data_IF_818537418268
#
_entry.id   IF_818537418268
#
_cell.length_a   1.000
_cell.length_b   1.000
_cell.length_c   1.000
_cell.angle_alpha   90.00
_cell.angle_beta   90.00
_cell.angle_gamma   90.00
#
_symmetry.space_group_name_H-M   'P 1'
#
loop_
_entity.id
_entity.type
_entity.pdbx_description
1 polymer ?
#
# COMPACT_ATOMS: atom_id res chain seq x y z
N UNK A 1 -20.07 -0.51 19.06
CA UNK A 1 -18.35 -1.30 18.37
C UNK A 1 -18.55 0.20 17.48
N UNK A 2 -17.15 0.57 18.15
CA UNK A 2 -16.41 1.90 17.54
C UNK A 2 -15.69 1.44 16.28
N UNK A 3 -15.85 1.43 15.34
CA UNK A 3 -15.22 1.08 14.02
C UNK A 3 -13.44 0.81 14.22
N UNK A 4 -12.54 0.44 14.65
CA UNK A 4 -11.58 -0.05 14.47
C UNK A 4 -10.67 0.44 13.42
N UNK A 5 -11.38 1.07 11.96
CA UNK A 5 -11.65 1.12 10.36
C UNK A 5 -10.32 2.19 10.05
N UNK A 6 -10.30 3.16 11.11
CA UNK A 6 -9.00 3.83 10.90
C UNK A 6 -7.95 3.41 10.83
N UNK A 7 -7.21 3.02 11.54
CA UNK A 7 -6.33 2.37 12.06
C UNK A 7 -5.63 0.42 10.93
N UNK A 8 -6.89 -0.19 10.70
CA UNK A 8 -6.62 -0.87 9.52
C UNK A 8 -6.77 -0.17 8.34
N UNK A 9 -6.97 0.55 8.10
CA UNK A 9 -6.85 1.63 6.90
C UNK A 9 -5.42 2.00 6.07
N UNK A 10 -4.74 2.52 7.51
CA UNK A 10 -3.32 3.38 7.68
C UNK A 10 -2.78 2.75 7.86
N UNK A 11 -2.77 1.10 8.58
CA UNK A 11 -1.50 -0.03 8.27
C UNK A 11 -1.87 -0.68 6.81
N UNK A 12 -3.19 -0.88 6.47
CA UNK A 12 -3.01 -1.28 5.20
C UNK A 12 -2.16 -0.71 4.14
N UNK A 13 -2.85 0.72 4.21
CA UNK A 13 -1.85 1.64 3.12
C UNK A 13 -0.37 1.58 3.55
N UNK A 14 0.10 1.63 4.75
CA UNK A 14 1.75 1.64 5.23
C UNK A 14 2.45 0.20 4.20
N UNK A 15 1.35 -0.96 4.75
CA UNK A 15 1.84 -2.21 4.23
C UNK A 15 2.40 -2.32 2.78
N UNK A 16 0.87 -1.91 1.93
CA UNK A 16 1.23 -1.18 0.80
C UNK A 16 2.31 -0.77 0.41
N UNK A 17 2.77 0.62 0.50
CA UNK A 17 3.73 1.57 0.42
C UNK A 17 5.44 0.57 0.74
N UNK A 18 5.02 -0.59 1.73
CA UNK A 18 6.04 -0.79 2.17
C UNK A 18 6.31 -1.94 0.74
N UNK A 19 5.21 -2.58 0.46
CA UNK A 19 5.79 -3.66 -0.71
C UNK A 19 5.77 -2.40 -2.03
N UNK A 20 5.22 -1.38 -1.99
CA UNK A 20 5.95 -0.87 -3.72
C UNK A 20 7.01 -0.32 -3.74
N UNK A 21 7.44 -0.11 -2.38
CA UNK A 21 8.67 -0.03 -1.95
C UNK A 21 10.01 -0.88 -2.51
N UNK A 22 9.43 -2.14 -1.76
CA UNK A 22 10.16 -3.42 -1.74
C UNK A 22 10.39 -3.77 -3.88
N UNK A 23 9.24 -4.08 -4.15
CA UNK A 23 9.15 -4.52 -5.55
C UNK A 23 10.11 -3.56 -6.34
N UNK A 24 9.54 -1.85 -6.08
CA UNK A 24 10.57 -1.11 -7.01
C UNK A 24 10.01 -0.94 -7.80
N UNK A 25 10.63 -0.21 -9.43
CA UNK A 25 10.13 0.78 -10.30
C UNK A 25 9.42 -0.47 -11.28
N UNK A 26 8.17 -0.44 -11.74
CA UNK A 26 7.17 -1.07 -12.21
C UNK A 26 6.08 -2.46 -11.59
N UNK A 27 5.89 -1.81 -9.79
CA UNK A 27 5.37 -2.46 -9.48
C UNK A 27 3.61 -2.30 -9.87
N UNK A 28 3.48 -3.40 -9.77
CA UNK A 28 1.64 -3.10 -10.88
C UNK A 28 0.54 -3.91 -10.06
N UNK A 29 -0.55 -3.63 -10.19
CA UNK A 29 -1.66 -4.22 -9.17
C UNK A 29 -1.87 -5.68 -8.72
N UNK A 30 -1.20 -6.80 -10.42
CA UNK A 30 -0.78 -7.99 -9.84
C UNK A 30 0.27 -8.17 -9.10
N UNK A 31 1.28 -7.44 -9.04
CA UNK A 31 2.18 -7.69 -8.16
C UNK A 31 1.80 -7.49 -6.48
N UNK A 32 0.83 -6.72 -6.09
CA UNK A 32 -0.11 -6.61 -5.09
C UNK A 32 -0.79 -7.13 -4.68
N UNK A 33 -1.41 -7.79 -5.53
CA UNK A 33 -2.48 -8.96 -5.10
C UNK A 33 -1.84 -10.58 -5.07
N UNK A 34 -0.33 -10.61 -5.85
CA UNK A 34 0.50 -11.56 -5.16
C UNK A 34 0.82 -11.56 -3.60
N UNK A 35 1.11 -10.43 -3.36
CA UNK A 35 1.42 -9.95 -2.15
C UNK A 35 0.63 -10.05 -0.90
N UNK A 36 -0.78 -10.64 -1.29
CA UNK A 36 -2.08 -10.45 -0.77
C UNK A 36 -3.22 -9.62 -0.27
N UNK A 37 -3.14 -8.62 -1.40
CA UNK A 37 -3.41 -7.51 -1.53
C UNK A 37 -5.27 -7.61 -1.96
N UNK A 38 -6.00 -6.93 -1.90
CA UNK A 38 -7.33 -7.29 -2.69
C UNK A 38 -7.48 -6.14 -3.58
N UNK A 39 -8.52 -6.57 -4.88
CA UNK A 39 -8.32 -5.63 -5.97
C UNK A 39 -8.90 -4.29 -5.21
N UNK A 40 -9.83 -4.38 -4.59
CA UNK A 40 -10.71 -3.59 -3.92
C UNK A 40 -9.71 -2.38 -2.82
N UNK A 41 -8.83 -2.88 -2.26
CA UNK A 41 -7.53 -2.50 -1.34
C UNK A 41 -6.61 -1.83 -2.41
N UNK A 42 -6.20 -2.24 -3.38
CA UNK A 42 -5.61 -1.34 -4.41
C UNK A 42 -6.10 -0.28 -4.88
N UNK A 43 -7.74 -0.96 -5.12
CA UNK A 43 -8.36 0.42 -5.88
C UNK A 43 -8.49 1.73 -4.32
N UNK A 44 -8.52 1.56 -3.30
CA UNK A 44 -9.10 2.46 -2.67
C UNK A 44 -7.70 3.47 -2.25
N UNK A 45 -6.25 1.97 -1.96
CA UNK A 45 -5.30 2.60 -1.22
C UNK A 45 -4.31 2.88 -1.80
N UNK A 46 -4.00 2.43 -2.98
CA UNK A 46 -2.84 2.62 -4.36
C UNK A 46 -2.30 3.92 -4.33
N UNK A 47 -3.07 5.08 -5.01
CA UNK A 47 -2.28 6.46 -4.96
C UNK A 47 -1.99 6.80 -3.66
N UNK A 48 -2.43 6.68 -2.29
CA UNK A 48 -1.62 7.10 -0.89
C UNK A 48 -1.15 5.86 -0.48
N UNK A 49 -0.68 4.80 -1.09
CA UNK A 49 0.14 3.75 -0.78
C UNK A 49 1.45 4.27 -2.06
N UNK A 50 1.18 4.53 -2.87
CA UNK A 50 2.59 5.67 -3.84
C UNK A 50 3.27 6.72 -3.60
N UNK A 51 2.63 7.09 -2.85
CA UNK A 51 3.27 8.63 -2.42
C UNK A 51 3.84 8.43 -1.07
N UNK A 52 3.38 7.37 -0.06
CA UNK A 52 4.12 7.02 0.98
C UNK A 52 4.78 6.31 0.46
N UNK A 53 5.34 5.20 -0.39
CA UNK A 53 6.44 4.45 -0.97
C UNK A 53 7.37 5.29 -1.43
N UNK A 54 7.25 6.57 -2.25
CA UNK A 54 8.02 7.47 -2.95
C UNK A 54 8.63 8.55 -1.54
N UNK A 55 8.06 8.53 -0.62
CA UNK A 55 8.84 9.36 0.39
C UNK A 55 9.26 8.34 1.21
N UNK A 56 9.38 7.41 1.61
CA UNK A 56 9.98 5.90 2.31
C UNK A 56 11.48 5.86 1.12
N UNK A 57 10.85 5.56 0.00
CA UNK A 57 12.05 5.57 -1.02
C UNK A 57 13.24 6.38 -0.89
N UNK A 58 12.34 8.19 -1.14
CA UNK A 58 13.69 9.08 -0.64
C UNK A 58 13.72 9.31 0.46
N UNK A 59 13.66 8.31 1.68
CA UNK A 59 13.93 8.64 2.83
C UNK A 59 15.25 7.43 3.17
N UNK A 60 15.76 6.93 2.30
CA UNK A 60 16.46 5.76 2.39
C UNK A 60 17.56 6.49 2.04
#
# INVERSE_FOLDING_TARGET
>A
MQPNGGIHTRNTIERMAEAMRTIGEGCTDHDLILKGFTERQITLFGSKATELATVMAHAA
#
